data_IF_071047433159
#
_entry.id   IF_071047433159
#
_cell.length_a   1.000
_cell.length_b   1.000
_cell.length_c   1.000
_cell.angle_alpha   90.00
_cell.angle_beta   90.00
_cell.angle_gamma   90.00
#
_symmetry.space_group_name_H-M   'P 1'
#
loop_
_entity.id
_entity.type
_entity.pdbx_description
1 polymer ?
#
# COMPACT_ATOMS: atom_id res chain seq x y z
N UNK A 1 20.16 19.91 -34.31
CA UNK A 1 19.96 19.66 -32.37
C UNK A 1 19.29 18.13 -32.54
N UNK A 2 20.13 17.14 -31.88
CA UNK A 2 19.09 16.24 -31.26
C UNK A 2 18.86 16.11 -30.10
N UNK A 3 17.68 16.49 -29.54
CA UNK A 3 17.43 16.54 -28.20
C UNK A 3 17.28 15.63 -27.47
N UNK A 4 18.42 14.79 -26.80
CA UNK A 4 18.52 13.69 -26.66
C UNK A 4 17.61 13.42 -25.29
N UNK A 5 16.22 13.30 -25.54
CA UNK A 5 15.15 12.42 -24.30
C UNK A 5 15.95 11.06 -24.33
N UNK A 6 16.79 11.14 -22.98
CA UNK A 6 17.24 10.41 -22.06
C UNK A 6 15.88 10.13 -21.29
N UNK A 7 15.51 9.13 -21.06
CA UNK A 7 14.54 8.68 -19.13
C UNK A 7 15.30 8.77 -18.37
N UNK A 8 15.15 10.00 -17.93
CA UNK A 8 16.20 10.07 -16.54
C UNK A 8 15.68 9.08 -15.70
N UNK A 9 17.37 8.11 -15.19
CA UNK A 9 16.87 7.61 -14.44
C UNK A 9 16.27 7.44 -12.99
N UNK A 10 15.17 6.89 -12.67
CA UNK A 10 14.53 7.22 -11.24
C UNK A 10 15.48 7.73 -9.88
N UNK A 11 15.55 8.93 -9.38
CA UNK A 11 16.60 9.31 -8.15
C UNK A 11 16.46 8.71 -7.31
N UNK A 12 17.37 8.48 -6.28
CA UNK A 12 17.28 7.85 -5.10
C UNK A 12 16.01 8.07 -4.29
N UNK A 13 15.47 9.01 -4.73
CA UNK A 13 14.06 8.97 -3.46
C UNK A 13 12.75 8.72 -4.67
N UNK A 14 12.95 9.08 -5.91
CA UNK A 14 11.42 7.69 -6.55
C UNK A 14 12.03 6.69 -6.16
N UNK A 15 13.49 6.25 -5.89
CA UNK A 15 13.65 4.43 -6.20
C UNK A 15 13.03 3.97 -4.50
N UNK A 16 13.51 4.47 -3.74
CA UNK A 16 12.81 4.53 -1.77
C UNK A 16 11.03 4.45 -2.12
N UNK A 17 10.60 5.58 -2.73
CA UNK A 17 8.96 5.90 -2.90
C UNK A 17 8.55 4.36 -3.26
N UNK A 18 8.85 3.51 -4.91
CA UNK A 18 8.84 2.53 -5.32
C UNK A 18 8.67 1.41 -4.12
N UNK A 19 9.83 1.50 -4.09
CA UNK A 19 10.22 0.18 -2.57
C UNK A 19 9.21 0.04 -1.97
N UNK A 20 8.57 1.23 -1.09
CA UNK A 20 7.39 1.24 -0.20
C UNK A 20 6.63 0.79 -0.60
N UNK A 21 6.27 1.50 -2.03
CA UNK A 21 4.53 1.22 -2.29
C UNK A 21 4.41 -0.09 -3.18
N UNK A 22 5.68 -1.09 -3.05
CA UNK A 22 5.65 -1.98 -3.33
C UNK A 22 5.61 -3.07 -2.25
N UNK A 23 5.56 -2.70 -1.57
CA UNK A 23 5.51 -3.50 0.25
C UNK A 23 4.24 -3.35 0.80
N UNK A 24 3.99 -1.99 0.31
CA UNK A 24 2.14 -2.01 1.34
C UNK A 24 1.41 -2.66 0.21
N UNK A 25 1.96 -2.73 -1.04
CA UNK A 25 0.76 -3.69 -2.11
C UNK A 25 0.22 -5.05 -1.83
N UNK A 26 1.76 -5.56 -1.34
CA UNK A 26 2.50 -7.22 -1.32
C UNK A 26 1.57 -7.38 0.00
N UNK A 27 1.72 -6.55 1.16
CA UNK A 27 1.14 -6.59 2.52
C UNK A 27 -0.66 -6.44 2.17
N UNK A 28 -1.16 -5.61 1.70
CA UNK A 28 -2.29 -5.80 1.08
C UNK A 28 -2.83 -6.90 0.41
N UNK A 29 -2.19 -7.40 -0.34
CA UNK A 29 -2.62 -8.72 -0.86
C UNK A 29 -2.88 -10.13 0.36
N UNK A 30 -1.60 -9.78 0.53
CA UNK A 30 -1.56 -10.88 2.00
C UNK A 30 -2.58 -10.99 2.68
N UNK A 31 -2.92 -9.52 3.09
CA UNK A 31 -4.34 -9.35 3.93
C UNK A 31 -6.01 -9.75 3.16
N UNK A 32 -5.59 -9.95 1.54
CA UNK A 32 -6.71 -10.96 0.91
C UNK A 32 -6.81 -12.03 0.95
N UNK A 33 -5.77 -12.83 1.62
CA UNK A 33 -5.40 -14.62 2.24
C UNK A 33 -5.34 -14.81 3.45
N UNK A 34 -5.75 -13.52 4.31
CA UNK A 34 -5.48 -13.88 5.52
C UNK A 34 -6.28 -14.97 6.31
N UNK A 35 -5.58 -16.16 6.94
CA UNK A 35 -6.88 -17.34 7.13
C UNK A 35 -8.01 -17.15 8.13
N UNK A 36 -8.04 -16.22 8.88
CA UNK A 36 -9.02 -16.04 9.58
C UNK A 36 -9.63 -14.82 9.98
N UNK A 37 -10.87 -14.13 10.66
CA UNK A 37 -11.18 -12.79 10.87
C UNK A 37 -10.13 -12.31 11.81
N UNK A 38 -9.51 -13.27 12.85
CA UNK A 38 -8.80 -12.52 13.82
C UNK A 38 -7.25 -11.50 13.06
N UNK A 39 -6.57 -12.63 12.24
CA UNK A 39 -5.92 -12.14 11.40
C UNK A 39 -6.31 -10.75 10.29
N UNK A 40 -7.36 -10.69 9.85
CA UNK A 40 -7.98 -9.83 8.67
C UNK A 40 -7.84 -8.46 9.78
N UNK A 41 -8.69 -8.32 10.67
CA UNK A 41 -8.19 -7.09 12.02
C UNK A 41 -7.15 -6.86 11.93
N UNK A 42 -5.93 -7.86 12.48
CA UNK A 42 -4.34 -7.48 12.80
C UNK A 42 -3.64 -6.72 11.64
N UNK A 43 -3.89 -7.77 10.82
CA UNK A 43 -3.32 -7.35 9.59
C UNK A 43 -3.80 -6.08 8.70
N UNK A 44 -5.35 -5.23 8.81
CA UNK A 44 -5.86 -4.43 8.46
C UNK A 44 -4.99 -3.47 9.32
N UNK A 45 -4.76 -3.16 10.85
CA UNK A 45 -4.00 -2.44 11.52
C UNK A 45 -3.14 -2.07 11.22
N UNK A 46 -2.30 -3.20 11.12
CA UNK A 46 -0.47 -2.79 10.52
C UNK A 46 -0.37 -2.38 9.77
N UNK A 47 -1.14 -2.59 8.67
CA UNK A 47 -1.65 -1.86 7.63
C UNK A 47 -2.32 -0.06 7.22
N UNK A 48 -2.77 -0.16 8.47
CA UNK A 48 -3.14 1.94 8.45
C UNK A 48 -2.06 2.35 9.40
N UNK A 49 -1.25 1.69 10.15
CA UNK A 49 -0.13 1.96 11.34
C UNK A 49 0.81 2.11 10.05
N UNK A 50 1.14 1.46 9.05
CA UNK A 50 2.11 1.37 7.96
C UNK A 50 1.91 2.87 6.97
N UNK A 51 0.75 3.30 6.71
CA UNK A 51 -0.02 4.41 5.94
C UNK A 51 0.83 5.37 6.73
N UNK A 52 0.37 5.39 8.15
CA UNK A 52 0.84 6.57 8.94
C UNK A 52 2.08 6.63 9.03
N UNK A 53 2.46 5.75 8.92
CA UNK A 53 4.20 6.10 9.04
C UNK A 53 5.15 6.30 7.92
N UNK A 54 4.54 6.15 6.77
CA UNK A 54 5.19 6.75 5.30
C UNK A 54 5.37 8.41 5.56
N UNK A 55 6.74 8.76 5.24
CA UNK A 55 6.65 10.12 5.59
C UNK A 55 5.85 11.21 4.44
N UNK A 56 5.24 11.58 4.57
CA UNK A 56 4.38 12.71 3.69
C UNK A 56 5.26 13.59 2.36
N UNK A 57 6.33 13.34 2.66
CA UNK A 57 6.95 13.40 1.05
C UNK A 57 6.76 12.51 0.20
N UNK A 58 6.60 11.20 0.50
CA UNK A 58 6.10 9.60 -0.20
C UNK A 58 5.63 9.87 -0.52
N UNK A 59 4.48 10.11 0.23
CA UNK A 59 3.02 9.76 -0.55
C UNK A 59 1.94 11.13 -0.15
N UNK A 60 1.26 11.81 -0.93
CA UNK A 60 0.13 12.79 -0.70
C UNK A 60 -0.89 12.12 0.46
N UNK A 61 -1.33 13.32 0.94
CA UNK A 61 -2.69 13.28 1.73
C UNK A 61 -4.11 12.46 1.12
N UNK A 62 -3.97 12.48 -0.27
CA UNK A 62 -4.83 11.60 -1.52
C UNK A 62 -4.66 10.48 -1.71
N UNK A 63 -3.20 10.05 -1.27
CA UNK A 63 -2.62 8.66 -2.25
C UNK A 63 -2.98 7.83 -0.46
N UNK A 64 -2.47 8.42 0.51
CA UNK A 64 -2.71 7.69 1.93
C UNK A 64 -4.28 7.29 2.14
N UNK A 65 -5.00 8.14 1.59
CA UNK A 65 -6.37 8.01 1.87
C UNK A 65 -7.12 7.36 1.02
N UNK A 66 -6.17 7.24 -0.90
CA UNK A 66 -7.17 6.02 -1.48
C UNK A 66 -6.13 4.26 -0.84
N UNK A 67 -5.42 4.64 -0.11
CA UNK A 67 -4.60 3.66 0.36
C UNK A 67 -5.27 2.90 1.48
N UNK A 68 -5.45 4.02 2.37
CA UNK A 68 -6.75 3.39 3.69
C UNK A 68 -8.13 3.16 3.10
N UNK A 69 -8.68 3.65 2.15
CA UNK A 69 -9.83 2.80 1.56
C UNK A 69 -9.47 1.53 1.13
N UNK A 70 -8.52 1.45 0.29
CA UNK A 70 -8.36 0.15 -0.13
C UNK A 70 -8.09 -1.44 0.86
N UNK A 71 -7.27 -0.86 2.15
CA UNK A 71 -7.14 -1.66 2.85
C UNK A 71 -8.26 -2.13 3.55
N UNK A 72 -9.47 -0.82 3.54
CA UNK A 72 -10.45 -1.10 4.76
C UNK A 72 -11.58 -1.88 3.57
N UNK A 73 -11.37 -1.37 2.28
CA UNK A 73 -12.36 -2.94 0.86
C UNK A 73 -11.77 -4.10 0.98
N UNK A 74 -10.50 -4.18 1.07
CA UNK A 74 -9.81 -5.31 1.24
C UNK A 74 -10.27 -6.52 2.27
N UNK A 75 -10.26 -5.76 3.36
CA UNK A 75 -10.38 -6.53 4.61
C UNK A 75 -12.15 -7.07 4.58
N UNK A 76 -12.93 -6.17 4.19
CA UNK A 76 -14.28 -6.06 4.13
C UNK A 76 -14.48 -7.37 3.11
N UNK A 77 -13.83 -7.16 1.50
CA UNK A 77 -14.16 -8.23 1.44
C UNK A 77 -13.44 -9.83 1.75
N UNK A 78 -12.34 -9.56 2.50
CA UNK A 78 -11.75 -10.97 2.87
C UNK A 78 -12.78 -11.34 4.06
N UNK A 79 -13.15 -10.52 4.83
CA UNK A 79 -14.52 -11.07 6.01
C UNK A 79 -15.60 -11.51 5.06
N UNK A 80 -16.30 -11.16 4.45
CA UNK A 80 -17.02 -11.47 3.69
C UNK A 80 -17.00 -13.29 2.93
N UNK A 81 -16.22 -13.15 2.26
CA UNK A 81 -15.43 -14.60 1.77
C UNK A 81 -15.37 -15.55 2.92
N UNK A 82 -14.87 -15.49 3.92
CA UNK A 82 -14.55 -15.91 5.48
C UNK A 82 -15.71 -16.18 6.20
N UNK A 83 -16.80 -15.23 5.71
CA UNK A 83 -17.98 -16.02 6.28
C UNK A 83 -18.91 -15.47 7.52
N UNK A 84 -18.38 -14.23 7.99
CA UNK A 84 -18.61 -13.90 9.16
C UNK A 84 -18.59 -12.66 9.39
#
# INVERSE_FOLDING_TARGET
MQSNNHPAAPDSFERSRLAELVKLHQAIAALGQAPDYMAVIEQRSALYDSVRELHPTLVSTEEASALNLLIGSMAETRRETLGV
#
